data_IF_084852352571
#
_entry.id   IF_084852352571
#
_cell.length_a   1.000
_cell.length_b   1.000
_cell.length_c   1.000
_cell.angle_alpha   90.00
_cell.angle_beta   90.00
_cell.angle_gamma   90.00
#
_symmetry.space_group_name_H-M   'P 1'
#
loop_
_entity.id
_entity.type
_entity.pdbx_description
1 polymer ?
#
# COMPACT_ATOMS: atom_id res chain seq x y z
N UNK A 1 24.96 -26.92 -6.52
CA UNK A 1 25.24 -25.78 -5.28
C UNK A 1 25.79 -24.46 -6.02
N UNK A 2 25.48 -23.18 -5.91
CA UNK A 2 26.27 -22.23 -6.48
C UNK A 2 26.81 -21.86 -5.21
N UNK A 3 27.66 -21.29 -5.23
CA UNK A 3 28.65 -20.93 -3.87
C UNK A 3 28.19 -19.34 -3.39
N UNK A 4 27.61 -18.66 -2.95
CA UNK A 4 27.92 -17.59 -2.76
C UNK A 4 28.31 -16.73 -3.17
N UNK A 5 28.54 -15.63 -3.73
CA UNK A 5 29.32 -14.51 -4.19
C UNK A 5 29.97 -13.61 -3.20
N UNK A 6 31.11 -13.53 -2.86
CA UNK A 6 31.13 -12.52 -1.83
C UNK A 6 31.11 -10.70 -2.03
N UNK A 7 30.68 -10.57 -1.59
CA UNK A 7 30.18 -9.00 -2.56
C UNK A 7 31.61 -8.57 -2.69
N UNK A 8 31.11 -7.12 -3.52
CA UNK A 8 32.32 -6.09 -4.38
C UNK A 8 32.45 -5.06 -3.02
N UNK A 9 33.57 -4.35 -2.95
CA UNK A 9 33.55 -3.37 -2.30
C UNK A 9 32.55 -2.31 -1.65
N UNK A 10 31.70 -2.25 -3.28
CA UNK A 10 30.62 -1.25 -3.56
C UNK A 10 29.16 -1.96 -2.91
N UNK A 11 29.26 -2.92 -2.78
CA UNK A 11 28.41 -3.69 -2.44
C UNK A 11 28.36 -4.28 -0.58
N UNK A 12 29.86 -4.06 -0.06
CA UNK A 12 29.56 -4.45 1.34
C UNK A 12 29.14 -2.41 1.82
N UNK A 13 29.72 -1.54 1.05
CA UNK A 13 29.34 -0.01 1.15
C UNK A 13 27.70 0.23 1.47
N UNK A 14 27.10 -0.62 0.66
CA UNK A 14 25.52 -0.42 0.63
C UNK A 14 25.15 -1.74 1.40
N UNK A 15 25.62 -2.52 1.68
CA UNK A 15 24.56 -3.66 2.82
C UNK A 15 25.24 -2.65 4.12
N UNK A 16 26.29 -2.02 4.51
CA UNK A 16 26.63 -1.54 5.88
C UNK A 16 25.09 -0.44 5.52
N UNK A 17 25.34 0.30 4.89
CA UNK A 17 23.94 1.41 5.16
C UNK A 17 22.78 0.75 4.49
N UNK A 18 22.37 -0.48 4.34
CA UNK A 18 20.89 -0.78 4.69
C UNK A 18 20.93 -1.81 6.29
N UNK A 19 22.25 -1.92 6.26
CA UNK A 19 22.37 -2.58 8.10
C UNK A 19 21.69 -1.11 8.82
N UNK A 20 22.56 -0.24 8.86
CA UNK A 20 22.64 0.56 9.56
C UNK A 20 20.76 1.68 9.36
N UNK A 21 20.28 1.38 8.15
CA UNK A 21 18.88 1.70 7.89
C UNK A 21 17.97 1.09 8.76
N UNK A 22 18.38 -0.71 8.43
CA UNK A 22 17.04 -1.51 9.01
C UNK A 22 17.74 -1.42 11.15
N UNK A 23 18.90 -1.31 11.37
CA UNK A 23 19.03 -1.14 13.08
C UNK A 23 18.46 0.13 13.67
N UNK A 24 18.32 1.23 12.63
CA UNK A 24 17.33 2.69 13.10
C UNK A 24 16.16 2.37 13.10
N UNK A 25 15.52 1.83 12.54
CA UNK A 25 13.78 0.90 12.22
C UNK A 25 13.51 0.33 13.12
N UNK A 26 14.65 -0.94 13.85
CA UNK A 26 14.36 -2.13 14.51
C UNK A 26 13.17 -1.67 16.02
N UNK A 27 14.15 -0.02 16.53
CA UNK A 27 13.48 0.40 17.99
C UNK A 27 11.74 0.60 17.21
N UNK A 28 11.50 1.40 16.20
CA UNK A 28 9.75 1.99 15.64
C UNK A 28 9.13 -0.04 15.54
N UNK A 29 9.66 -0.81 14.63
CA UNK A 29 9.15 -1.90 14.51
C UNK A 29 8.87 -2.80 16.35
N UNK A 30 9.39 -2.57 16.97
CA UNK A 30 9.56 -3.02 18.25
C UNK A 30 8.30 -2.55 18.72
N UNK A 31 8.03 -0.79 18.87
CA UNK A 31 7.21 -0.94 19.40
C UNK A 31 5.86 -0.29 19.05
N UNK A 32 5.36 -0.76 17.78
CA UNK A 32 4.10 -0.71 17.05
C UNK A 32 3.93 -2.14 16.93
N UNK A 33 4.93 -3.42 17.23
CA UNK A 33 3.86 -4.67 17.06
C UNK A 33 3.27 -4.63 17.91
N UNK A 34 2.31 -6.00 16.92
CA UNK A 34 0.82 -6.05 17.60
C UNK A 34 -0.43 -4.75 17.39
N UNK A 35 0.03 -3.47 17.12
CA UNK A 35 -0.23 -2.61 17.05
C UNK A 35 -0.85 -2.93 15.75
N UNK A 36 -2.67 -2.11 15.35
CA UNK A 36 -3.22 -2.29 14.56
C UNK A 36 -2.60 -0.51 13.99
N UNK A 37 -2.64 -0.63 12.48
CA UNK A 37 -2.47 0.70 12.64
C UNK A 37 -3.27 0.88 10.67
N UNK A 38 -3.60 2.17 10.99
CA UNK A 38 -5.26 2.87 9.73
C UNK A 38 -4.17 3.39 8.39
N UNK A 39 -3.65 3.15 7.41
CA UNK A 39 -3.13 3.43 6.13
C UNK A 39 -4.01 3.77 5.18
N UNK A 40 -4.11 5.19 4.90
CA UNK A 40 -5.22 5.84 3.61
C UNK A 40 -4.49 5.45 2.53
N UNK A 41 -4.91 5.34 1.41
CA UNK A 41 -4.52 4.68 0.33
C UNK A 41 -5.81 5.48 -0.61
N UNK A 42 -4.82 6.36 -1.15
CA UNK A 42 -6.21 7.36 -2.40
C UNK A 42 -5.33 8.48 -2.99
N UNK A 43 -6.24 9.14 -3.77
CA UNK A 43 -5.76 10.48 -4.77
C UNK A 43 -4.52 9.71 -5.55
N UNK A 44 -3.56 10.67 -6.11
CA UNK A 44 -3.13 10.20 -7.00
C UNK A 44 -2.42 8.95 -7.24
N UNK A 45 -1.90 8.39 -6.19
CA UNK A 45 -1.19 7.02 -5.59
C UNK A 45 -2.33 5.86 -6.21
N UNK A 46 -3.30 5.73 -6.35
CA UNK A 46 -4.41 4.88 -6.74
C UNK A 46 -4.37 5.03 -8.31
N UNK A 47 -3.79 5.91 -9.08
CA UNK A 47 -3.80 5.81 -10.81
C UNK A 47 -2.39 5.45 -10.77
N UNK A 48 -1.16 5.13 -10.32
CA UNK A 48 -0.08 4.79 -10.66
C UNK A 48 0.04 3.28 -10.42
N UNK A 49 0.52 2.35 -10.98
CA UNK A 49 0.76 1.23 -11.46
C UNK A 49 1.89 0.67 -10.28
N UNK A 50 2.78 1.51 -10.26
CA UNK A 50 4.01 1.66 -9.76
C UNK A 50 4.07 1.64 -8.51
N UNK A 51 3.53 2.94 -8.16
CA UNK A 51 2.99 3.08 -6.22
C UNK A 51 2.65 1.59 -5.94
N UNK A 52 1.17 1.45 -6.65
CA UNK A 52 1.03 0.58 -6.22
C UNK A 52 1.25 -0.85 -5.94
N UNK A 53 2.55 -1.57 -6.41
CA UNK A 53 2.82 -1.90 -6.46
C UNK A 53 3.47 -1.77 -4.70
N UNK A 54 4.47 -0.98 -5.32
CA UNK A 54 5.11 -0.56 -4.50
C UNK A 54 4.72 -0.31 -2.86
N UNK A 55 3.80 0.36 -2.78
CA UNK A 55 2.55 0.14 -1.77
C UNK A 55 1.83 -1.02 -0.91
N UNK A 56 1.34 -1.97 -2.21
CA UNK A 56 1.22 -3.39 -1.80
C UNK A 56 2.51 -4.66 -0.93
N UNK A 57 3.72 -3.61 -1.65
CA UNK A 57 4.73 -4.75 -1.23
C UNK A 57 4.85 -4.31 0.91
N UNK A 58 4.66 -2.80 0.97
CA UNK A 58 5.05 -2.33 2.00
C UNK A 58 4.31 -2.70 3.03
N UNK A 59 2.88 -2.99 2.63
CA UNK A 59 1.55 -3.56 3.56
C UNK A 59 2.00 -4.77 3.94
N UNK A 60 2.72 -5.56 2.71
CA UNK A 60 2.87 -7.12 2.70
C UNK A 60 4.43 -7.22 4.40
N UNK A 61 4.90 -6.43 3.84
CA UNK A 61 6.12 -6.16 4.94
C UNK A 61 5.68 -5.66 6.19
N UNK A 62 5.24 -4.84 6.49
CA UNK A 62 4.61 -4.28 8.11
C UNK A 62 3.61 -5.41 8.70
N UNK A 63 3.20 -6.12 7.66
CA UNK A 63 2.63 -7.34 8.23
C UNK A 63 3.57 -8.67 8.65
N UNK A 64 4.25 -8.92 8.03
CA UNK A 64 5.65 -9.76 8.44
C UNK A 64 6.20 -9.47 9.45
N UNK A 65 6.58 -8.39 9.95
CA UNK A 65 6.45 -7.93 11.29
C UNK A 65 6.14 -7.45 12.43
N UNK A 66 5.02 -8.01 12.24
CA UNK A 66 3.83 -7.95 13.15
C UNK A 66 2.64 -7.03 13.42
N UNK A 67 2.87 -5.92 12.98
CA UNK A 67 2.21 -4.63 12.58
C UNK A 67 0.68 -5.43 11.69
N UNK A 68 -0.19 -4.73 12.07
CA UNK A 68 -1.88 -4.86 11.80
C UNK A 68 -2.26 -3.82 10.76
N UNK A 69 -1.69 -3.56 9.70
CA UNK A 69 -2.39 -2.74 8.67
C UNK A 69 -4.32 -3.02 8.31
N UNK A 70 -4.35 -2.00 8.85
CA UNK A 70 -5.69 -2.07 7.82
C UNK A 70 -5.94 -0.58 6.76
N UNK A 71 -5.82 -1.20 5.75
CA UNK A 71 -6.01 -0.17 4.48
C UNK A 71 -7.11 0.41 4.32
N UNK A 72 -7.35 2.03 4.26
CA UNK A 72 -9.14 2.65 3.77
C UNK A 72 -8.27 3.13 2.67
N UNK A 73 -9.26 2.91 1.61
CA UNK A 73 -9.20 3.60 0.39
C UNK A 73 -10.56 3.48 -0.36
N UNK A 74 -10.46 4.50 -1.41
CA UNK A 74 -11.29 5.51 -2.05
C UNK A 74 -11.64 4.10 -3.14
N UNK A 75 -12.86 4.09 -3.68
CA UNK A 75 -13.17 3.16 -4.83
C UNK A 75 -13.49 3.95 -6.03
N UNK A 76 -13.51 5.79 -6.53
CA UNK A 76 -14.54 6.14 -7.07
C UNK A 76 -14.64 5.57 -8.06
N UNK A 77 -12.86 6.31 -9.11
CA UNK A 77 -12.47 5.48 -10.30
C UNK A 77 -13.12 4.06 -10.83
N UNK A 78 -13.10 2.94 -9.85
CA UNK A 78 -13.40 1.96 -9.56
C UNK A 78 -14.79 1.40 -10.31
N UNK A 79 -15.41 2.29 -9.10
CA UNK A 79 -17.20 2.69 -8.93
C UNK A 79 -17.71 2.99 -10.58
N UNK A 80 -16.74 4.21 -10.88
CA UNK A 80 -17.80 4.97 -11.84
C UNK A 80 -16.96 3.86 -13.71
N UNK A 81 -16.25 3.17 -13.53
CA UNK A 81 -16.06 2.43 -14.26
C UNK A 81 -16.75 0.77 -14.55
N UNK A 82 -17.07 0.44 -13.56
CA UNK A 82 -18.38 -0.58 -13.19
C UNK A 82 -19.39 -0.13 -13.59
N UNK A 83 -20.26 1.02 -12.93
CA UNK A 83 -21.24 1.58 -13.42
C UNK A 83 -21.54 2.05 -14.67
N UNK A 84 -20.50 2.81 -15.35
CA UNK A 84 -20.92 2.83 -16.90
C UNK A 84 -20.75 1.44 -17.97
N UNK A 85 -19.98 0.69 -17.55
CA UNK A 85 -20.26 -0.63 -18.28
C UNK A 85 -21.44 -1.58 -17.66
N UNK A 86 -22.20 -1.19 -16.46
CA UNK A 86 -23.63 -1.60 -16.52
C UNK A 86 -24.60 -0.65 -16.80
N UNK A 87 -24.01 0.65 -17.70
CA UNK A 87 -25.30 1.38 -18.03
C UNK A 87 -25.72 1.45 -16.90
N UNK A 88 -25.33 2.16 -15.74
CA UNK A 88 -26.14 2.67 -14.68
C UNK A 88 -25.99 4.21 -14.01
N UNK A 89 -26.78 5.05 -14.15
CA UNK A 89 -26.50 6.34 -14.05
C UNK A 89 -26.25 6.70 -12.51
N UNK A 90 -24.39 7.73 -12.31
CA UNK A 90 -23.93 8.45 -11.94
C UNK A 90 -24.72 9.53 -11.46
N UNK A 91 -24.96 9.90 -9.85
CA UNK A 91 -25.30 11.26 -9.74
C UNK A 91 -24.33 11.91 -8.31
N UNK A 92 -23.58 12.60 -8.15
CA UNK A 92 -23.03 13.41 -7.18
C UNK A 92 -23.48 14.36 -6.96
N UNK A 93 -24.04 14.45 -5.35
CA UNK A 93 -24.03 16.17 -4.30
C UNK A 93 -22.88 16.68 -3.96
N UNK A 94 -22.51 18.08 -4.14
CA UNK A 94 -21.06 18.24 -3.36
C UNK A 94 -19.57 17.62 -3.38
N UNK A 95 -19.77 17.30 -4.28
CA UNK A 95 -18.33 15.94 -4.40
C UNK A 95 -18.96 14.45 -3.87
N UNK A 96 -19.92 14.30 -3.22
CA UNK A 96 -20.22 13.07 -2.76
C UNK A 96 -21.32 12.26 -3.72
N UNK A 97 -20.87 11.07 -3.90
CA UNK A 97 -21.71 10.19 -4.77
C UNK A 97 -23.09 9.67 -3.91
N UNK A 98 -24.42 10.04 -4.91
CA UNK A 98 -25.89 9.66 -4.14
C UNK A 98 -25.45 8.04 -4.55
N UNK A 99 -25.99 7.45 -3.37
CA UNK A 99 -25.89 5.57 -3.82
C UNK A 99 -27.39 5.36 -3.30
N UNK A 100 -27.76 4.98 -4.86
CA UNK A 100 -29.41 4.61 -4.92
C UNK A 100 -29.16 3.26 -4.57
N UNK A 101 -30.45 2.19 -4.88
CA UNK A 101 -30.24 0.84 -5.01
C UNK A 101 -29.89 0.13 -5.88
N UNK A 102 -29.64 0.90 -6.87
CA UNK A 102 -29.30 0.33 -8.02
C UNK A 102 -27.61 0.74 -8.07
N UNK A 103 -26.86 1.20 -7.25
CA UNK A 103 -25.85 1.48 -7.42
C UNK A 103 -25.06 0.75 -5.77
N UNK A 104 -25.37 0.30 -5.38
CA UNK A 104 -25.48 -0.50 -4.10
C UNK A 104 -25.24 -1.88 -4.02
N UNK A 105 -26.25 -2.95 -5.26
CA UNK A 105 -26.06 -3.80 -5.90
C UNK A 105 -25.43 -4.06 -6.89
#
# INVERSE_FOLDING_TARGET
>A
MTEPRLPSTGDKHDALHEAAVLANALPYLRRYAGDTIVVKYGGHAMGDVGLAKTFGRDIALLKQVGINPVVVHGGGPQINQMLKRLDIPSHFIDGLRVTDANVVD
#
